data_IF_690035150104
#
_entry.id   IF_690035150104
#
_cell.length_a   1.000
_cell.length_b   1.000
_cell.length_c   1.000
_cell.angle_alpha   90.00
_cell.angle_beta   90.00
_cell.angle_gamma   90.00
#
_symmetry.space_group_name_H-M   'P 1'
#
loop_
_entity.id
_entity.type
_entity.pdbx_description
1 polymer ?
#
# COMPACT_ATOMS: atom_id res chain seq x y z
N UNK A 1 30.53 22.16 -0.75
CA UNK A 1 29.34 22.42 0.02
C UNK A 1 28.75 20.77 0.25
N UNK A 2 29.29 20.59 1.71
CA UNK A 2 28.58 19.52 2.11
C UNK A 2 27.47 19.99 3.07
N UNK A 3 26.32 19.55 2.55
CA UNK A 3 24.97 19.29 3.29
C UNK A 3 25.07 18.33 4.55
N UNK A 4 25.67 18.73 5.71
CA UNK A 4 25.69 17.77 6.86
C UNK A 4 24.02 18.04 6.89
N UNK A 5 23.17 16.87 7.11
CA UNK A 5 21.64 16.77 7.44
C UNK A 5 21.95 16.82 8.99
N UNK A 6 21.83 17.59 10.44
CA UNK A 6 22.13 17.65 11.45
C UNK A 6 21.51 17.14 12.24
N UNK A 7 20.79 16.25 11.92
CA UNK A 7 19.34 15.75 12.83
C UNK A 7 18.48 14.30 12.18
N UNK A 8 19.32 13.43 11.58
CA UNK A 8 19.04 11.96 11.53
C UNK A 8 18.66 11.22 13.06
N UNK A 9 17.40 11.04 13.62
CA UNK A 9 17.53 10.85 14.31
C UNK A 9 17.73 9.29 14.31
N UNK A 10 18.43 8.63 15.75
CA UNK A 10 19.23 6.95 15.60
C UNK A 10 18.26 6.31 15.00
N UNK A 11 18.86 5.63 14.27
CA UNK A 11 17.50 4.22 13.38
C UNK A 11 16.59 4.04 14.33
N UNK A 12 15.49 4.12 14.68
CA UNK A 12 14.25 3.45 15.50
C UNK A 12 14.45 2.21 15.23
N UNK A 13 14.54 1.77 16.73
CA UNK A 13 14.36 0.36 17.03
C UNK A 13 12.98 -0.25 16.43
N UNK A 14 13.07 -1.09 15.25
CA UNK A 14 12.14 -1.42 14.58
C UNK A 14 11.77 -2.77 15.01
N UNK A 15 10.37 -3.13 15.24
CA UNK A 15 10.38 -4.57 16.07
C UNK A 15 9.10 -4.93 14.92
N UNK A 16 9.15 -6.19 14.81
CA UNK A 16 8.28 -6.70 14.04
C UNK A 16 7.68 -8.30 14.03
N UNK A 17 6.63 -8.13 14.70
CA UNK A 17 5.85 -9.21 15.17
C UNK A 17 4.92 -9.78 13.74
N UNK A 18 5.22 -11.17 13.65
CA UNK A 18 4.32 -11.37 12.58
C UNK A 18 3.79 -12.72 12.82
N UNK A 19 2.22 -12.69 12.45
CA UNK A 19 1.50 -13.99 12.80
C UNK A 19 0.82 -14.27 11.20
N UNK A 20 0.96 -15.37 10.96
CA UNK A 20 0.48 -16.11 9.44
C UNK A 20 -0.41 -17.15 9.47
N UNK A 21 -1.49 -17.54 9.25
CA UNK A 21 -2.20 -18.79 8.36
C UNK A 21 -1.67 -19.25 7.34
N UNK A 22 -1.62 -20.54 7.41
CA UNK A 22 -1.14 -21.28 6.42
C UNK A 22 -2.38 -20.94 5.62
N UNK A 23 -2.15 -20.83 3.92
CA UNK A 23 -3.29 -21.10 3.24
C UNK A 23 -3.50 -22.13 2.70
N UNK A 24 -4.22 -22.89 2.13
CA UNK A 24 -4.32 -23.82 1.18
C UNK A 24 -5.01 -23.18 -0.08
N UNK A 25 -4.71 -21.88 -0.05
CA UNK A 25 -5.47 -21.38 -1.96
C UNK A 25 -4.37 -21.77 -2.62
N UNK A 26 -4.16 -21.90 -3.71
CA UNK A 26 -2.85 -21.97 -4.81
C UNK A 26 -3.12 -20.34 -4.95
N UNK A 27 -2.16 -19.66 -4.79
CA UNK A 27 -2.50 -18.64 -5.91
C UNK A 27 -0.85 -17.40 -5.72
N UNK A 28 -0.59 -17.21 -6.74
CA UNK A 28 0.61 -16.96 -7.50
C UNK A 28 0.66 -15.26 -6.53
N UNK A 29 -0.21 -14.62 -5.88
CA UNK A 29 -0.94 -12.72 -5.40
C UNK A 29 -1.37 -12.23 -4.15
N UNK A 30 -0.31 -12.11 -3.72
CA UNK A 30 -0.04 -11.48 -2.13
C UNK A 30 -0.93 -10.03 -2.48
N UNK A 31 -2.26 -9.31 -1.71
CA UNK A 31 -2.10 -8.04 -1.46
C UNK A 31 -1.31 -7.34 0.02
N UNK A 32 -0.90 -6.64 -0.42
CA UNK A 32 -0.07 -6.08 0.51
C UNK A 32 -0.56 -4.51 1.03
N UNK A 33 -0.69 -5.01 2.25
CA UNK A 33 -1.81 -3.46 2.75
C UNK A 33 -1.01 -2.98 4.18
N UNK A 34 -1.61 -1.53 4.78
CA UNK A 34 -0.83 -1.43 5.99
C UNK A 34 -1.92 -0.51 6.25
N UNK A 35 -2.33 -0.53 7.77
CA UNK A 35 -3.05 0.25 8.67
C UNK A 35 -2.44 0.63 10.20
N UNK A 36 -3.19 1.70 10.65
CA UNK A 36 -3.08 2.39 11.97
C UNK A 36 -3.79 1.40 12.84
N UNK A 37 -3.00 1.27 14.13
CA UNK A 37 -3.78 0.48 15.06
C UNK A 37 -5.51 1.01 15.38
N UNK A 38 -5.88 2.34 15.05
CA UNK A 38 -6.86 2.92 15.10
C UNK A 38 -8.35 2.50 14.19
N UNK A 39 -7.68 2.79 12.74
CA UNK A 39 -8.22 2.19 11.70
C UNK A 39 -8.29 0.68 11.32
N UNK A 40 -7.59 -0.43 12.49
CA UNK A 40 -7.90 -1.49 12.04
C UNK A 40 -8.66 -2.67 12.04
N UNK A 41 -9.86 -1.88 12.73
CA UNK A 41 -11.23 -2.63 12.91
C UNK A 41 -11.85 -2.24 11.21
N UNK A 42 -12.05 -1.37 11.00
CA UNK A 42 -12.61 -1.24 9.33
C UNK A 42 -11.56 -1.62 8.39
N UNK A 43 -10.48 -1.96 8.18
CA UNK A 43 -9.38 -2.32 7.64
C UNK A 43 -9.77 -4.05 7.63
N UNK A 44 -10.20 -4.47 8.79
CA UNK A 44 -10.35 -5.81 8.76
C UNK A 44 -11.24 -6.22 8.24
N UNK A 45 -12.80 -5.50 8.21
CA UNK A 45 -13.76 -5.36 7.39
C UNK A 45 -14.18 -5.55 6.04
N UNK A 46 -12.88 -4.87 5.42
CA UNK A 46 -12.78 -5.42 4.04
C UNK A 46 -11.97 -6.41 3.67
N UNK A 47 -11.29 -6.85 4.68
CA UNK A 47 -9.82 -8.05 4.08
C UNK A 47 -11.00 -9.16 3.41
N UNK A 48 -11.96 -9.68 3.45
CA UNK A 48 -13.17 -10.51 3.05
C UNK A 48 -13.44 -9.80 1.57
N UNK A 49 -13.20 -8.84 0.93
CA UNK A 49 -12.90 -8.66 -0.68
C UNK A 49 -11.68 -9.22 -1.49
N UNK A 50 -10.94 -9.64 -0.76
CA UNK A 50 -9.45 -9.78 -1.52
C UNK A 50 -9.82 -11.76 -1.50
N UNK A 51 -9.56 -11.95 -2.95
CA UNK A 51 -9.74 -13.57 -2.61
C UNK A 51 -8.28 -14.66 -2.56
N UNK A 52 -6.96 -13.73 -2.20
CA UNK A 52 -6.06 -14.32 -2.22
C UNK A 52 -4.79 -14.35 -1.19
N UNK A 53 -4.22 -14.13 -0.56
CA UNK A 53 -3.18 -14.53 0.34
C UNK A 53 -2.97 -12.67 0.61
N UNK A 54 -3.19 -12.22 2.07
CA UNK A 54 -3.05 -10.61 2.10
C UNK A 54 -1.50 -10.78 2.77
N UNK A 55 -1.24 -9.70 2.91
CA UNK A 55 0.27 -9.48 3.68
C UNK A 55 0.01 -8.01 4.32
N UNK A 56 -0.71 -7.70 5.54
CA UNK A 56 -1.36 -6.56 6.76
C UNK A 56 -0.22 -6.05 7.33
N UNK A 57 0.56 -4.72 6.97
CA UNK A 57 1.23 -4.20 8.34
C UNK A 57 -0.09 -3.20 9.42
N UNK A 58 -0.02 -3.79 10.32
CA UNK A 58 0.01 -3.02 11.39
C UNK A 58 0.84 -1.72 11.89
N UNK A 59 0.37 -0.62 11.98
CA UNK A 59 1.38 0.33 12.50
C UNK A 59 1.02 0.70 14.27
N UNK A 60 1.80 0.63 15.18
CA UNK A 60 1.31 1.00 16.46
C UNK A 60 2.82 2.03 17.19
N UNK A 61 2.07 2.89 18.08
CA UNK A 61 3.23 3.98 18.46
C UNK A 61 3.37 3.01 19.66
N UNK A 62 4.64 3.46 19.74
CA UNK A 62 5.54 2.68 21.36
C UNK A 62 5.22 3.50 22.36
N UNK A 63 4.39 3.07 23.28
CA UNK A 63 3.66 3.78 24.57
C UNK A 63 4.65 2.77 25.50
N UNK A 64 5.52 3.69 26.26
CA UNK A 64 7.05 3.53 27.25
C UNK A 64 6.05 2.10 27.84
N UNK A 65 6.99 0.85 27.86
CA UNK A 65 6.22 0.13 29.22
C UNK A 65 5.53 -0.75 29.03
N UNK A 66 5.11 -1.06 27.67
CA UNK A 66 4.30 -2.19 27.27
C UNK A 66 5.63 -3.46 26.21
N UNK A 67 5.37 -4.79 27.25
CA UNK A 67 6.02 -5.99 26.72
C UNK A 67 5.19 -6.65 25.55
N UNK A 68 5.96 -7.17 24.43
CA UNK A 68 5.09 -7.83 23.36
C UNK A 68 3.62 -8.93 23.77
N UNK A 69 3.64 -9.11 24.58
CA UNK A 69 2.28 -10.10 25.21
C UNK A 69 1.33 -8.94 25.20
N UNK A 70 1.70 -7.99 25.95
CA UNK A 70 0.37 -7.18 25.99
C UNK A 70 0.16 -6.83 24.78
N UNK A 71 0.27 -6.46 23.89
CA UNK A 71 0.27 -6.23 22.51
C UNK A 71 -0.68 -7.21 21.81
N UNK A 72 -0.19 -8.55 21.77
CA UNK A 72 -1.42 -9.90 21.33
C UNK A 72 -2.43 -9.66 21.98
N UNK A 73 -2.71 -8.98 23.75
CA UNK A 73 -3.60 -8.95 24.13
C UNK A 73 -4.50 -7.89 23.73
N UNK A 74 -4.17 -6.54 23.10
CA UNK A 74 -4.75 -5.51 22.46
C UNK A 74 -5.56 -5.91 21.36
N UNK A 75 -5.67 -7.25 21.04
CA UNK A 75 -6.13 -7.48 18.97
C UNK A 75 -6.80 -8.91 19.67
N UNK A 76 -7.77 -9.14 20.73
CA UNK A 76 -8.02 -10.47 20.36
C UNK A 76 -9.03 -10.53 19.49
N UNK A 77 -9.69 -9.27 18.78
CA UNK A 77 -10.80 -9.67 17.77
C UNK A 77 -9.69 -10.18 16.88
N UNK A 78 -8.29 -10.01 16.15
CA UNK A 78 -7.54 -10.63 15.26
C UNK A 78 -7.77 -11.78 15.80
N UNK A 79 -7.65 -12.92 16.84
CA UNK A 79 -8.03 -14.15 17.55
C UNK A 79 -9.14 -14.73 16.32
N UNK A 80 -10.21 -14.17 16.69
CA UNK A 80 -11.20 -14.40 15.93
C UNK A 80 -11.58 -14.69 14.36
N UNK A 81 -10.78 -13.31 14.26
CA UNK A 81 -10.72 -12.87 12.32
C UNK A 81 -9.19 -14.11 11.70
N UNK A 82 -8.51 -14.61 12.84
CA UNK A 82 -7.66 -15.76 12.06
C UNK A 82 -8.35 -16.20 12.02
N UNK A 83 -9.09 -16.89 12.81
CA UNK A 83 -10.20 -18.39 12.58
C UNK A 83 -10.99 -18.03 11.29
N UNK A 84 -11.39 -16.64 11.35
CA UNK A 84 -12.42 -16.57 10.23
C UNK A 84 -12.09 -16.22 8.92
N UNK A 85 -10.34 -16.19 8.51
CA UNK A 85 -9.76 -15.62 7.55
C UNK A 85 -8.66 -16.66 7.36
N UNK A 86 -8.51 -17.74 8.26
CA UNK A 86 -7.45 -18.44 7.83
C UNK A 86 -7.47 -19.15 6.61
N UNK A 87 -9.10 -19.64 6.13
CA UNK A 87 -8.79 -19.91 4.28
C UNK A 87 -8.06 -18.77 3.25
N UNK A 88 -8.16 -18.06 3.75
CA UNK A 88 -7.71 -16.49 2.64
C UNK A 88 -5.87 -16.58 2.68
N UNK A 89 -5.80 -17.18 3.96
CA UNK A 89 -3.81 -16.78 3.77
C UNK A 89 -3.26 -15.46 4.68
N UNK A 90 -3.66 -15.01 5.73
CA UNK A 90 -3.48 -13.36 6.43
C UNK A 90 -2.35 -13.54 7.32
N UNK A 91 -1.71 -12.80 6.54
CA UNK A 91 0.11 -12.56 7.35
C UNK A 91 -0.02 -11.36 7.90
N UNK A 92 -0.17 -11.46 9.04
CA UNK A 92 -0.34 -9.96 9.86
C UNK A 92 0.88 -9.58 10.80
N UNK A 93 1.55 -8.55 10.39
CA UNK A 93 3.02 -7.94 10.55
C UNK A 93 2.33 -6.98 11.64
N UNK A 94 2.92 -6.56 13.02
CA UNK A 94 2.60 -5.64 13.78
C UNK A 94 4.41 -5.20 13.51
N UNK A 95 4.27 -3.27 13.26
CA UNK A 95 5.44 -2.54 12.95
C UNK A 95 5.48 -2.00 14.52
N UNK A 96 6.27 -1.47 15.42
CA UNK A 96 6.21 -0.31 16.12
C UNK A 96 6.99 0.51 16.01
N UNK A 97 6.61 1.65 15.84
CA UNK A 97 7.40 2.88 16.00
C UNK A 97 7.40 3.86 16.72
N UNK A 98 8.59 4.58 16.61
CA UNK A 98 8.59 5.57 18.06
C UNK A 98 7.23 6.80 18.05
N UNK A 99 6.68 7.39 16.68
CA UNK A 99 5.22 8.08 16.69
C UNK A 99 4.53 7.24 15.56
N UNK A 100 3.41 7.54 15.39
CA UNK A 100 2.54 6.86 14.63
C UNK A 100 2.64 8.05 13.02
N UNK A 101 2.47 9.17 13.50
CA UNK A 101 2.67 10.28 12.80
C UNK A 101 3.98 10.83 12.33
N UNK A 102 4.76 10.00 12.45
CA UNK A 102 6.44 9.72 12.03
C UNK A 102 6.54 8.86 10.98
N UNK A 103 5.76 8.22 10.59
CA UNK A 103 6.35 6.98 10.01
C UNK A 103 5.35 7.14 8.29
N UNK A 104 6.20 6.29 7.03
CA UNK A 104 5.84 6.35 6.05
C UNK A 104 5.06 5.43 5.82
N UNK A 105 4.17 5.83 4.79
CA UNK A 105 3.05 4.89 4.10
C UNK A 105 3.55 4.02 3.38
N UNK A 106 4.70 4.67 2.12
CA UNK A 106 4.68 3.75 1.18
C UNK A 106 6.08 2.73 1.50
N UNK A 107 7.02 3.39 3.13
CA UNK A 107 7.57 2.50 3.76
C UNK A 107 7.45 1.17 4.33
N UNK A 108 6.23 1.57 5.00
CA UNK A 108 5.01 0.23 5.21
C UNK A 108 4.14 -0.68 4.28
N UNK A 109 3.92 0.03 3.40
CA UNK A 109 3.52 -0.89 2.31
C UNK A 109 5.00 -1.79 1.61
N UNK A 110 5.93 -1.10 1.23
CA UNK A 110 7.11 -2.10 0.89
C UNK A 110 7.77 -3.39 1.85
N UNK A 111 7.40 -2.74 3.82
CA UNK A 111 7.66 -4.02 4.69
C UNK A 111 6.26 -5.32 4.10
N UNK A 112 4.94 -4.75 3.59
CA UNK A 112 4.37 -5.34 3.88
C UNK A 112 4.52 -6.28 2.32
N UNK A 113 5.06 -5.53 1.35
CA UNK A 113 6.03 -6.47 0.39
C UNK A 113 6.60 -7.60 0.24
N UNK A 114 7.72 -6.81 0.80
CA UNK A 114 8.63 -7.69 1.80
C UNK A 114 8.63 -8.92 2.32
N UNK A 115 7.44 -9.25 3.15
CA UNK A 115 7.36 -9.99 3.98
C UNK A 115 6.00 -11.14 3.25
N UNK A 116 5.50 -10.55 2.20
CA UNK A 116 4.10 -11.32 1.40
C UNK A 116 4.84 -12.94 0.95
N UNK A 117 3.86 -13.54 1.63
CA UNK A 117 4.15 -15.06 0.85
C UNK A 117 4.44 -15.59 -0.34
N UNK A 118 3.88 -14.67 -1.69
CA UNK A 118 3.99 -15.14 -2.99
C UNK A 118 5.41 -14.05 -3.44
N UNK A 119 5.20 -14.47 -4.70
CA UNK A 119 6.54 -13.51 -5.83
C UNK A 119 5.70 -12.59 -6.19
N UNK A 120 4.58 -12.45 -6.25
CA UNK A 120 4.09 -11.36 -6.91
C UNK A 120 3.00 -10.93 -5.72
N UNK A 121 2.67 -9.68 -6.14
CA UNK A 121 2.40 -8.75 -5.15
C UNK A 121 1.37 -7.36 -5.71
N UNK A 122 -0.11 -7.20 -5.00
CA UNK A 122 -0.01 -6.07 -5.17
C UNK A 122 -0.35 -4.90 -4.33
N UNK A 123 0.50 -3.90 -4.29
CA UNK A 123 0.37 -2.91 -3.62
C UNK A 123 -0.84 -2.12 -3.21
N UNK A 124 -1.90 -1.61 -2.42
CA UNK A 124 -2.45 -0.66 -2.32
C UNK A 124 -2.13 0.31 -1.71
N UNK A 125 -2.51 0.97 -2.27
CA UNK A 125 -1.86 2.42 -1.41
C UNK A 125 -3.08 2.81 -0.36
N UNK A 126 -4.06 2.99 -0.32
CA UNK A 126 -5.11 3.09 0.63
C UNK A 126 -6.27 2.26 1.12
N UNK A 127 -5.58 0.54 1.23
CA UNK A 127 -6.75 -0.29 1.77
C UNK A 127 -7.56 -0.95 0.46
N UNK A 128 -8.25 -1.98 0.48
CA UNK A 128 -9.07 -2.39 -0.40
C UNK A 128 -10.14 -1.82 -0.88
N UNK A 129 -10.67 -1.87 -1.87
CA UNK A 129 -11.69 -1.39 -2.52
C UNK A 129 -13.02 -1.99 -1.57
N UNK A 130 -13.64 -1.18 -1.15
CA UNK A 130 -15.19 -1.64 -0.62
C UNK A 130 -15.68 -2.72 -1.83
N UNK A 131 -15.67 -2.77 -3.26
CA UNK A 131 -15.80 -3.28 -4.09
C UNK A 131 -15.24 -4.02 -4.97
N UNK A 132 -14.60 -5.53 -4.77
CA UNK A 132 -14.20 -5.55 -5.14
C UNK A 132 -14.65 -6.82 -6.28
N UNK A 133 -14.60 -6.49 -7.82
CA UNK A 133 -15.45 -7.87 -8.87
C UNK A 133 -14.51 -9.43 -8.60
N UNK A 134 -15.24 -9.66 -8.79
CA UNK A 134 -14.63 -11.34 -8.37
C UNK A 134 -13.48 -11.32 -10.04
N UNK A 135 -13.53 -10.86 -11.03
CA UNK A 135 -13.27 -11.04 -12.06
C UNK A 135 -11.90 -10.34 -12.17
N UNK A 136 -11.86 -9.16 -11.46
CA UNK A 136 -10.84 -8.42 -10.59
C UNK A 136 -9.54 -9.27 -10.92
N UNK A 137 -9.46 -10.43 -9.72
CA UNK A 137 -8.67 -10.93 -9.20
C UNK A 137 -8.09 -11.84 -10.20
N UNK A 138 -8.72 -12.87 -11.06
CA UNK A 138 -8.77 -13.42 -12.22
C UNK A 138 -7.95 -12.87 -12.99
N UNK A 139 -8.32 -11.84 -13.43
CA UNK A 139 -7.27 -10.88 -14.40
C UNK A 139 -5.95 -10.60 -14.15
N UNK A 140 -6.03 -10.01 -13.01
CA UNK A 140 -4.84 -9.64 -12.79
C UNK A 140 -3.69 -11.03 -12.44
N UNK A 141 -4.13 -12.34 -11.89
CA UNK A 141 -3.76 -13.42 -12.06
C UNK A 141 -2.88 -13.75 -13.50
N UNK A 142 -3.59 -13.58 -14.48
CA UNK A 142 -3.40 -13.82 -15.74
C UNK A 142 -2.51 -13.31 -16.29
N UNK A 143 -2.23 -12.24 -15.81
CA UNK A 143 -1.35 -11.23 -16.17
C UNK A 143 0.09 -11.78 -15.81
N UNK A 144 1.09 -12.76 -16.46
CA UNK A 144 2.10 -13.04 -16.34
C UNK A 144 3.55 -12.07 -16.68
N UNK A 145 3.26 -10.45 -16.74
CA UNK A 145 3.86 -10.05 -17.15
C UNK A 145 5.16 -9.44 -15.82
N UNK A 146 6.66 -9.52 -16.17
CA UNK A 146 7.76 -9.26 -15.48
C UNK A 146 7.64 -7.96 -14.95
N UNK A 147 6.85 -6.85 -15.65
CA UNK A 147 7.18 -5.41 -15.78
C UNK A 147 5.77 -4.60 -14.69
N UNK A 148 5.86 -3.75 -13.99
CA UNK A 148 4.37 -3.50 -13.11
C UNK A 148 3.13 -3.21 -14.02
N UNK A 149 2.69 -3.75 -13.09
CA UNK A 149 1.24 -3.08 -13.81
C UNK A 149 0.13 -2.52 -13.33
N UNK A 150 -0.47 -1.18 -13.64
CA UNK A 150 -1.33 -0.44 -12.79
C UNK A 150 -2.68 -0.48 -12.79
N UNK A 151 -3.17 -0.96 -11.91
CA UNK A 151 -4.64 -0.72 -11.77
C UNK A 151 -5.29 0.11 -11.49
N UNK A 152 -6.37 0.55 -12.50
CA UNK A 152 -7.42 1.52 -12.22
C UNK A 152 -8.47 1.64 -13.38
N UNK A 153 -9.24 2.93 -13.58
CA UNK A 153 -10.33 3.15 -14.42
C UNK A 153 -9.95 3.49 -15.57
N UNK A 154 -8.70 4.23 -16.03
CA UNK A 154 -8.72 4.67 -17.09
C UNK A 154 -7.38 3.72 -18.19
N UNK A 155 -7.84 3.66 -19.19
CA UNK A 155 -6.46 3.05 -19.94
C UNK A 155 -5.43 3.89 -20.53
N UNK A 156 -5.16 4.66 -19.96
CA UNK A 156 -3.86 5.53 -19.44
C UNK A 156 -2.81 4.59 -19.80
N UNK A 157 -1.87 4.65 -20.23
CA UNK A 157 -0.79 3.88 -20.45
C UNK A 157 0.60 4.44 -20.63
N UNK A 158 0.13 5.38 -20.02
CA UNK A 158 1.88 6.48 -19.84
C UNK A 158 1.21 7.35 -18.49
N UNK A 159 2.25 7.71 -18.05
CA UNK A 159 2.55 8.46 -16.53
C UNK A 159 2.00 9.88 -17.44
N UNK A 160 0.68 10.81 -16.32
CA UNK A 160 0.37 10.80 -14.86
C UNK A 160 -0.61 9.72 -14.81
N UNK A 161 -0.50 8.75 -14.20
CA UNK A 161 -1.21 7.59 -13.87
C UNK A 161 -2.63 8.38 -12.91
N UNK A 162 -3.56 7.66 -12.43
CA UNK A 162 -5.18 7.88 -11.98
C UNK A 162 -3.85 8.51 -10.23
N UNK A 163 -4.38 9.01 -9.51
CA UNK A 163 -3.72 8.71 -8.19
C UNK A 163 -4.35 7.59 -7.45
N UNK A 164 -3.31 7.49 -6.00
CA UNK A 164 -3.59 6.05 -5.76
C UNK A 164 -4.26 4.48 -6.65
N UNK A 165 -4.23 4.86 -7.91
CA UNK A 165 -3.73 3.42 -8.47
C UNK A 165 -2.82 2.24 -7.56
N UNK A 166 -3.34 1.27 -7.41
CA UNK A 166 -2.42 -0.24 -7.06
C UNK A 166 -1.72 -0.46 -8.09
N UNK A 167 -0.68 -1.23 -7.52
CA UNK A 167 0.51 -1.42 -8.21
C UNK A 167 0.25 -3.11 -8.55
N UNK A 168 0.64 -4.46 -9.18
CA UNK A 168 0.83 -5.47 -9.58
C UNK A 168 2.35 -5.36 -9.67
N UNK A 169 3.39 -6.10 -9.06
CA UNK A 169 4.55 -6.20 -9.73
C UNK A 169 5.19 -7.01 -8.58
N UNK A 170 6.24 -7.67 -9.29
CA UNK A 170 7.18 -9.06 -8.69
C UNK A 170 7.47 -8.71 -6.91
N UNK A 171 7.32 -9.25 -6.13
CA UNK A 171 8.04 -8.85 -4.39
C UNK A 171 9.33 -8.52 -4.45
N UNK A 172 10.02 -9.11 -5.91
CA UNK A 172 11.76 -8.75 -5.70
C UNK A 172 11.68 -7.68 -6.56
N UNK A 173 10.88 -6.87 -7.02
CA UNK A 173 11.28 -5.80 -8.36
C UNK A 173 12.18 -4.54 -7.12
N UNK A 174 12.97 -4.13 -8.19
CA UNK A 174 14.05 -3.42 -7.80
C UNK A 174 13.77 -2.15 -7.40
N UNK A 175 12.49 -1.57 -7.69
CA UNK A 175 12.08 -0.21 -7.38
C UNK A 175 11.00 -0.29 -5.83
N UNK A 176 11.91 0.45 -5.15
CA UNK A 176 10.94 0.55 -4.00
C UNK A 176 10.36 2.18 -3.83
N UNK A 177 9.15 1.92 -3.05
CA UNK A 177 8.20 3.49 -2.99
C UNK A 177 8.92 3.72 -2.15
N UNK A 178 9.54 4.99 -2.19
CA UNK A 178 10.01 5.80 -1.01
C UNK A 178 8.62 7.53 -0.66
N UNK A 179 9.53 8.11 0.13
CA UNK A 179 8.95 9.31 0.10
C UNK A 179 9.49 10.48 -0.12
N UNK A 180 10.19 10.82 -1.21
CA UNK A 180 10.86 11.75 -1.38
C UNK A 180 10.73 13.21 -1.03
N UNK A 181 9.52 13.95 -0.05
CA UNK A 181 9.13 15.03 0.29
C UNK A 181 8.38 14.72 1.34
N UNK A 182 8.51 14.70 2.78
CA UNK A 182 7.78 14.07 3.83
C UNK A 182 7.52 15.57 4.52
N UNK A 183 7.53 16.45 4.32
CA UNK A 183 7.77 17.77 5.27
C UNK A 183 6.13 18.53 4.77
N UNK A 184 5.34 18.72 4.08
CA UNK A 184 4.30 19.00 3.00
C UNK A 184 3.22 18.25 2.51
N UNK A 185 3.71 17.16 1.51
CA UNK A 185 2.66 16.22 0.95
C UNK A 185 1.51 15.43 1.36
N UNK A 186 0.51 15.14 0.61
CA UNK A 186 -0.58 14.47 0.87
C UNK A 186 -0.07 12.52 0.43
N UNK A 187 -0.81 12.14 1.02
CA UNK A 187 -0.33 10.67 1.47
C UNK A 187 -0.64 10.23 -0.66
N UNK A 188 -1.25 11.19 -1.62
CA UNK A 188 -1.86 11.18 -2.84
C UNK A 188 -0.48 11.07 -3.97
N UNK A 189 0.32 12.77 -3.31
CA UNK A 189 1.42 12.86 -3.76
C UNK A 189 2.26 12.06 -3.93
N UNK A 190 2.51 11.16 -2.55
CA UNK A 190 3.86 10.69 -2.41
C UNK A 190 3.49 9.20 -3.00
N UNK A 191 2.29 8.82 -3.21
CA UNK A 191 1.92 7.84 -3.87
C UNK A 191 2.30 7.68 -5.65
N UNK A 192 2.20 8.70 -6.12
CA UNK A 192 2.27 9.49 -7.19
C UNK A 192 3.69 9.77 -7.55
N UNK A 193 4.17 10.20 -6.60
CA UNK A 193 6.22 9.96 -6.71
C UNK A 193 6.21 8.65 -6.66
N UNK A 194 5.85 7.56 -5.71
CA UNK A 194 6.51 6.04 -6.63
C UNK A 194 5.85 5.85 -7.96
N UNK A 195 4.39 6.19 -8.28
CA UNK A 195 4.48 5.69 -9.46
C UNK A 195 4.99 5.94 -10.59
N UNK A 196 5.72 7.18 -10.41
CA UNK A 196 6.66 8.10 -11.34
C UNK A 196 8.04 7.77 -11.69
N UNK A 197 8.02 6.92 -9.89
CA UNK A 197 9.53 6.61 -9.80
C UNK A 197 9.23 4.91 -10.71
N UNK A 198 8.08 3.78 -10.53
CA UNK A 198 7.99 2.72 -11.05
C UNK A 198 7.79 3.14 -12.72
N UNK A 199 7.54 4.26 -13.32
CA UNK A 199 7.83 4.70 -14.54
C UNK A 199 8.81 5.06 -15.39
N UNK A 200 9.70 5.83 -14.53
CA UNK A 200 11.10 5.88 -14.94
C UNK A 200 11.64 4.81 -14.99
N UNK A 201 12.11 3.88 -14.04
CA UNK A 201 12.99 2.75 -13.34
C UNK A 201 12.13 1.37 -14.70
N UNK A 202 11.00 2.01 -15.17
CA UNK A 202 10.75 0.68 -16.06
C UNK A 202 10.91 1.28 -17.66
N UNK A 203 11.16 2.27 -18.05
CA UNK A 203 11.97 2.81 -18.98
C UNK A 203 10.69 3.26 -19.51
N UNK A 204 9.35 3.62 -19.18
CA UNK A 204 7.86 3.89 -19.52
C UNK A 204 7.15 2.49 -20.02
N UNK A 205 7.56 1.00 -19.98
CA UNK A 205 6.78 0.32 -20.00
C UNK A 205 5.75 -0.29 -19.06
N UNK A 206 5.68 0.57 -18.13
CA UNK A 206 4.67 0.19 -17.18
C UNK A 206 3.30 0.08 -17.49
N UNK A 207 2.87 -1.49 -17.72
CA UNK A 207 1.36 -1.53 -18.38
C UNK A 207 0.31 -1.01 -17.32
N UNK A 208 -0.95 -0.70 -18.15
CA UNK A 208 -2.36 -0.61 -17.31
C UNK A 208 -3.14 -1.83 -17.47
N UNK A 209 -3.87 -1.51 -16.70
CA UNK A 209 -5.34 -2.12 -17.16
C UNK A 209 -6.31 -1.76 -16.66
N UNK A 210 -7.60 -1.15 -17.42
CA UNK A 210 -9.21 -1.07 -16.85
C UNK A 210 -9.13 -1.91 -16.22
N UNK A 211 -9.48 -1.15 -15.06
CA UNK A 211 -10.70 -2.49 -13.98
C UNK A 211 -12.30 -1.32 -13.84
N UNK A 212 -13.49 -2.41 -14.35
CA UNK A 212 -14.69 -1.68 -14.00
C UNK A 212 -15.14 -1.76 -12.84
N UNK A 213 -15.82 -0.37 -12.85
CA UNK A 213 -16.14 0.07 -11.60
C UNK A 213 -15.45 0.52 -10.25
N UNK A 214 -13.88 0.53 -10.75
CA UNK A 214 -12.85 1.28 -9.65
C UNK A 214 -13.01 2.74 -9.42
N UNK A 215 -13.13 3.17 -8.18
CA UNK A 215 -13.31 3.90 -7.57
C UNK A 215 -12.92 5.38 -8.20
N UNK A 216 -13.43 6.15 -8.71
CA UNK A 216 -13.11 7.31 -9.41
C UNK A 216 -13.04 8.58 -7.61
N UNK A 217 -11.25 8.36 -7.97
CA UNK A 217 -11.57 9.69 -6.87
C UNK A 217 -11.00 10.41 -7.26
N UNK A 218 -12.55 11.48 -7.28
CA UNK A 218 -13.04 12.72 -7.79
C UNK A 218 -11.64 13.77 -7.28
N UNK A 219 -11.00 14.09 -7.82
CA UNK A 219 -9.68 14.95 -7.64
C UNK A 219 -10.57 15.99 -7.30
N UNK A 220 -11.15 16.93 -6.19
CA UNK A 220 -11.74 17.70 -6.12
C UNK A 220 -12.19 18.71 -7.05
N UNK A 221 -13.00 19.81 -7.51
CA UNK A 221 -13.08 20.82 -7.94
C UNK A 221 -12.37 21.91 -7.76
N UNK A 222 -11.24 21.71 -7.98
CA UNK A 222 -10.35 23.12 -8.75
C UNK A 222 -11.28 23.78 -9.02
N UNK A 223 -11.72 25.20 -7.69
CA UNK A 223 -12.57 26.23 -8.64
C UNK A 223 -11.04 27.47 -8.83
N UNK A 224 -10.88 27.10 -9.76
CA UNK A 224 -9.94 28.06 -10.59
C UNK A 224 -10.75 28.94 -11.61
N UNK A 225 -10.79 29.78 -11.09
CA UNK A 225 -11.22 30.89 -11.27
C UNK A 225 -10.16 31.56 -12.40
N UNK A 226 -10.72 31.42 -13.02
CA UNK A 226 -9.65 31.87 -14.57
C UNK A 226 -9.47 33.61 -14.79
N UNK A 227 -8.47 34.02 -13.87
CA UNK A 227 -7.82 35.41 -13.89
C UNK A 227 -7.53 35.59 -15.43
N UNK A 228 -8.10 35.60 -16.12
CA UNK A 228 -7.89 36.13 -17.26
C UNK A 228 -6.80 37.12 -17.60
N UNK A 229 -5.38 37.49 -17.86
CA UNK A 229 -4.97 38.58 -17.74
C UNK A 229 -4.56 38.67 -19.29
N UNK A 230 -5.34 39.44 -19.84
CA UNK A 230 -5.16 40.24 -21.26
C UNK A 230 -3.45 40.86 -21.28
N UNK A 231 -2.72 40.52 -21.86
CA UNK A 231 -1.73 41.87 -22.15
C UNK A 231 -2.22 42.18 -23.48
N UNK A 232 -2.44 43.60 -23.63
CA UNK A 232 -2.69 44.18 -24.85
C UNK A 232 -1.10 44.62 -25.34
N UNK A 233 -0.76 44.26 -26.16
CA UNK A 233 0.49 45.34 -27.46
C UNK A 233 0.43 46.14 -27.49
#
# INVERSE_FOLDING_TARGET
MSIAFPNIPPPGHLEIFTLATQSSVDSDLTACLWTEEDRLHDTLATLTTWSGPISLVVVTSARSGSTDLTMLKRFPELISLFDTHASFGLSFHVLRVSSSSGGSANAYLNVARLLAPTDRVVLFPDGLPSHFSSNLYSSIIRSTSPQPLLLGNNSRRTYPFAPMSPVVLPKDYPTWCTERFSLFRSRSLDWEDCLWQLWLESAGEVKSTAVDNWPVVETGKSNNSALSVRCTT
#
